data_IF_396116153899
#
_entry.id   IF_396116153899
#
_cell.length_a   1.000
_cell.length_b   1.000
_cell.length_c   1.000
_cell.angle_alpha   90.00
_cell.angle_beta   90.00
_cell.angle_gamma   90.00
#
_symmetry.space_group_name_H-M   'P 1'
#
loop_
_entity.id
_entity.type
_entity.pdbx_description
1 polymer ?
#
# COMPACT_ATOMS: atom_id res chain seq x y z
N UNK A 1 15.45 12.11 -8.20
CA UNK A 1 14.66 11.96 -7.21
C UNK A 1 13.08 11.79 -7.03
N UNK A 2 12.80 10.45 -8.15
CA UNK A 2 11.68 9.76 -8.03
C UNK A 2 11.36 9.01 -7.29
N UNK A 3 11.36 9.69 -5.24
CA UNK A 3 11.04 9.08 -4.56
C UNK A 3 9.91 8.73 -4.25
N UNK A 4 8.87 7.32 -4.50
CA UNK A 4 7.79 6.86 -4.35
C UNK A 4 7.10 7.35 -3.30
N UNK A 5 6.83 8.45 -2.86
CA UNK A 5 5.47 9.15 -2.09
C UNK A 5 4.34 8.75 -2.32
N UNK A 6 3.80 7.69 -2.11
CA UNK A 6 1.93 7.69 -2.20
C UNK A 6 1.49 8.63 -1.09
N UNK A 7 2.11 9.80 -1.49
CA UNK A 7 1.02 10.82 -0.88
C UNK A 7 0.10 11.29 -1.62
N UNK A 8 -1.02 10.84 -1.31
CA UNK A 8 -2.20 11.11 -1.94
C UNK A 8 -2.83 12.57 -1.62
N UNK A 9 -3.39 13.31 -2.26
CA UNK A 9 -3.11 14.61 -1.97
C UNK A 9 -4.55 15.10 -1.79
N UNK A 10 -4.87 16.11 -0.58
CA UNK A 10 -6.03 15.93 0.56
C UNK A 10 -7.57 16.46 -0.75
N UNK A 11 -7.29 16.35 -1.78
CA UNK A 11 -8.05 17.06 -2.81
C UNK A 11 -9.45 16.13 -2.48
N UNK A 12 -9.96 15.00 -1.77
CA UNK A 12 -10.73 13.74 -2.01
C UNK A 12 -12.31 14.35 -1.19
N UNK A 13 -11.98 15.50 -0.32
CA UNK A 13 -12.54 15.56 0.51
C UNK A 13 -14.02 16.66 0.40
N UNK A 14 -14.02 17.15 -0.76
CA UNK A 14 -14.84 18.51 -0.76
C UNK A 14 -15.88 18.48 -2.09
N UNK A 15 -15.89 17.66 -2.60
CA UNK A 15 -16.96 17.45 -3.34
C UNK A 15 -18.00 16.88 -3.37
N UNK A 16 -19.08 17.70 -2.82
CA UNK A 16 -20.58 17.36 -3.16
C UNK A 16 -20.68 16.73 -4.23
N UNK A 17 -21.73 16.00 -4.01
CA UNK A 17 -22.74 15.16 -5.44
C UNK A 17 -23.65 16.42 -6.30
N UNK A 18 -23.02 16.50 -7.54
CA UNK A 18 -24.08 16.77 -8.11
C UNK A 18 -24.69 16.22 -9.31
N UNK A 19 -25.55 15.97 -9.53
CA UNK A 19 -25.95 14.73 -10.69
C UNK A 19 -26.31 15.22 -11.99
N UNK A 20 -25.64 14.99 -12.78
CA UNK A 20 -26.15 15.16 -14.25
C UNK A 20 -26.20 13.44 -15.18
N UNK A 21 -27.36 13.58 -15.30
CA UNK A 21 -27.36 11.99 -16.72
C UNK A 21 -27.26 12.60 -18.16
N UNK A 22 -26.47 11.52 -18.89
CA UNK A 22 -26.18 12.18 -20.40
C UNK A 22 -27.54 11.71 -21.06
N UNK A 23 -27.23 11.71 -22.65
CA UNK A 23 -27.68 11.45 -23.23
C UNK A 23 -27.59 10.86 -24.37
N UNK A 24 -27.98 9.31 -25.71
CA UNK A 24 -27.62 8.57 -25.91
C UNK A 24 -27.91 9.00 -27.59
N UNK A 25 -27.44 7.70 -28.38
CA UNK A 25 -27.39 6.93 -30.03
C UNK A 25 -26.08 7.88 -30.24
N UNK A 26 -25.37 7.94 -31.54
CA UNK A 26 -25.89 6.50 -32.40
C UNK A 26 -24.51 5.98 -33.50
N UNK A 27 -24.05 4.78 -33.89
CA UNK A 27 -24.19 4.12 -34.75
C UNK A 27 -23.53 4.06 -36.17
N UNK A 28 -22.68 3.12 -36.77
CA UNK A 28 -22.13 3.11 -37.77
C UNK A 28 -20.91 3.56 -38.32
N UNK A 29 -20.24 2.93 -39.31
CA UNK A 29 -20.18 1.29 -40.22
C UNK A 29 -18.81 0.91 -40.23
N UNK A 30 -18.58 -0.29 -40.65
CA UNK A 30 -17.46 -1.00 -41.04
C UNK A 30 -16.44 -0.91 -42.18
N UNK A 31 -15.13 -1.25 -42.09
CA UNK A 31 -13.94 -1.78 -42.59
C UNK A 31 -13.33 -2.74 -42.60
N UNK A 32 -13.27 -3.85 -43.76
CA UNK A 32 -12.10 -4.92 -43.85
C UNK A 32 -10.76 -4.49 -44.45
N UNK A 33 -9.65 -5.00 -44.55
CA UNK A 33 -8.69 -6.29 -44.50
C UNK A 33 -7.49 -6.36 -44.55
N UNK A 34 -6.96 -6.62 -43.68
CA UNK A 34 -5.34 -7.25 -44.81
C UNK A 34 -4.05 -7.20 -44.74
N UNK A 35 -3.28 -7.66 -43.86
CA UNK A 35 -1.78 -7.41 -43.40
C UNK A 35 -0.98 -8.43 -42.39
N UNK A 36 -0.69 -9.18 -42.83
CA UNK A 36 0.29 -10.17 -42.30
C UNK A 36 1.35 -10.01 -41.97
N UNK A 37 2.29 -9.77 -40.74
CA UNK A 37 3.39 -9.43 -40.58
C UNK A 37 3.35 -9.54 -39.18
N UNK A 38 4.45 -11.35 -38.86
CA UNK A 38 4.36 -11.98 -37.90
C UNK A 38 5.33 -11.61 -36.89
N UNK A 39 4.62 -10.80 -35.83
CA UNK A 39 5.34 -9.88 -35.03
C UNK A 39 5.08 -11.20 -33.75
N UNK A 40 5.71 -11.42 -33.05
CA UNK A 40 6.17 -12.68 -31.88
C UNK A 40 5.87 -11.80 -30.72
N UNK A 41 4.35 -12.33 -30.92
CA UNK A 41 2.80 -11.96 -29.48
C UNK A 41 3.80 -12.55 -28.16
N UNK A 42 4.98 -11.96 -27.46
CA UNK A 42 4.74 -12.54 -25.91
C UNK A 42 3.24 -13.00 -25.16
N UNK A 43 2.76 -13.76 -25.76
CA UNK A 43 1.14 -14.12 -25.14
C UNK A 43 1.45 -14.77 -23.51
N UNK A 44 1.59 -13.88 -22.67
CA UNK A 44 1.49 -14.16 -21.40
C UNK A 44 0.07 -14.97 -21.46
N UNK A 45 -0.24 -15.58 -21.91
CA UNK A 45 -1.93 -16.56 -21.77
C UNK A 45 -1.95 -17.15 -20.76
N UNK A 46 -2.14 -16.94 -19.39
CA UNK A 46 -2.64 -17.07 -18.44
C UNK A 46 -3.96 -16.51 -18.41
N UNK A 47 -5.14 -16.96 -17.64
CA UNK A 47 -6.17 -16.77 -17.24
C UNK A 47 -5.91 -14.70 -16.83
N UNK A 48 -6.43 -14.37 -16.88
CA UNK A 48 -6.27 -12.74 -15.55
C UNK A 48 -5.88 -13.12 -14.31
N UNK A 49 -5.12 -13.01 -13.62
CA UNK A 49 -4.68 -13.71 -12.33
C UNK A 49 -5.77 -13.46 -11.57
N UNK A 50 -6.21 -13.89 -10.81
CA UNK A 50 -7.22 -14.28 -10.13
C UNK A 50 -7.24 -13.61 -8.61
N UNK A 51 -6.85 -11.53 -8.86
CA UNK A 51 -6.50 -10.69 -7.40
C UNK A 51 -7.80 -10.40 -6.73
N UNK A 52 -8.37 -11.43 -6.87
CA UNK A 52 -9.89 -11.39 -5.72
C UNK A 52 -10.92 -12.42 -5.66
N UNK A 53 -11.60 -13.01 -4.66
CA UNK A 53 -12.50 -13.69 -4.63
C UNK A 53 -14.14 -12.77 -5.20
N UNK A 54 -13.91 -11.52 -5.07
CA UNK A 54 -14.98 -10.47 -5.22
C UNK A 54 -14.88 -10.27 -6.88
N UNK A 55 -16.20 -9.65 -7.43
CA UNK A 55 -15.60 -8.87 -9.04
C UNK A 55 -15.19 -7.81 -8.66
N UNK A 56 -14.16 -7.55 -9.90
CA UNK A 56 -13.64 -6.49 -9.68
C UNK A 56 -14.34 -5.46 -10.81
N UNK A 57 -14.91 -4.29 -10.29
CA UNK A 57 -15.48 -3.41 -11.33
C UNK A 57 -13.55 -3.04 -12.43
N UNK A 58 -15.22 -3.15 -13.34
CA UNK A 58 -14.16 -2.02 -14.79
C UNK A 58 -13.94 -0.81 -14.65
N UNK A 59 -13.08 0.02 -15.02
CA UNK A 59 -12.61 1.25 -14.59
C UNK A 59 -14.01 2.44 -15.11
N UNK A 60 -14.09 2.02 -16.32
CA UNK A 60 -15.03 2.75 -17.32
C UNK A 60 -16.45 3.45 -16.10
N UNK A 61 -16.94 1.91 -15.25
CA UNK A 61 -18.21 2.42 -14.58
C UNK A 61 -17.53 2.68 -13.11
N UNK A 62 -16.58 2.61 -12.80
CA UNK A 62 -15.79 3.91 -11.57
C UNK A 62 -16.62 5.02 -11.32
N UNK A 63 -16.78 5.53 -10.11
CA UNK A 63 -17.10 7.05 -10.13
C UNK A 63 -15.48 7.84 -10.30
N UNK A 64 -15.40 9.05 -11.09
CA UNK A 64 -14.44 9.47 -11.92
C UNK A 64 -13.33 9.66 -10.97
N UNK A 65 -13.76 10.26 -9.32
CA UNK A 65 -12.69 10.46 -8.53
C UNK A 65 -11.71 8.90 -7.95
N UNK A 66 -12.11 7.93 -7.94
CA UNK A 66 -11.21 6.76 -7.68
C UNK A 66 -10.81 6.43 -9.10
N UNK A 67 -11.60 6.78 -10.34
CA UNK A 67 -10.54 6.62 -11.28
C UNK A 67 -8.91 7.18 -11.84
N UNK A 68 -9.51 8.55 -11.58
CA UNK A 68 -8.34 9.89 -10.99
C UNK A 68 -7.29 9.53 -9.99
N UNK A 69 -7.65 8.99 -9.01
CA UNK A 69 -6.95 8.65 -7.94
C UNK A 69 -6.24 7.00 -8.43
N UNK A 70 -6.18 6.36 -9.09
CA UNK A 70 -5.51 5.04 -9.45
C UNK A 70 -5.13 5.81 -10.59
N UNK A 71 -5.10 6.35 -11.37
CA UNK A 71 -4.45 7.05 -12.67
C UNK A 71 -3.08 7.54 -11.70
N UNK A 72 -3.31 8.41 -11.04
CA UNK A 72 -2.47 9.07 -10.07
C UNK A 72 -1.31 8.41 -9.37
N UNK A 73 -1.81 6.85 -8.95
CA UNK A 73 -1.06 6.11 -8.02
C UNK A 73 0.00 5.34 -9.27
N UNK A 74 -1.05 5.00 -10.20
CA UNK A 74 -0.15 4.42 -11.50
C UNK A 74 0.67 4.89 -12.07
N UNK A 75 0.46 6.03 -12.41
CA UNK A 75 1.51 7.37 -12.81
C UNK A 75 2.69 7.63 -11.77
N UNK A 76 2.48 7.46 -10.82
CA UNK A 76 3.81 8.23 -9.64
C UNK A 76 4.51 6.86 -9.70
N UNK A 77 3.57 5.36 -9.49
CA UNK A 77 3.92 3.76 -8.66
C UNK A 77 4.55 3.34 -9.71
N UNK A 78 4.47 3.37 -11.48
CA UNK A 78 4.60 2.94 -12.73
C UNK A 78 3.74 1.01 -12.35
N UNK A 79 2.65 1.21 -11.29
CA UNK A 79 1.54 0.62 -11.36
C UNK A 79 0.88 0.71 -10.69
N UNK A 80 -0.25 -0.24 -10.84
CA UNK A 80 -1.49 0.25 -9.56
C UNK A 80 -1.51 -0.90 -8.42
N UNK A 81 -1.18 -0.98 -7.50
CA UNK A 81 -1.78 -2.21 -6.49
C UNK A 81 -3.07 -2.43 -6.58
N UNK A 82 -3.01 -3.57 -6.30
CA UNK A 82 -4.41 -4.39 -6.53
C UNK A 82 -5.57 -3.92 -5.45
N UNK A 83 -4.89 -3.68 -4.17
CA UNK A 83 -5.88 -2.92 -2.61
C UNK A 83 -6.81 -2.16 -3.76
N UNK A 84 -6.19 -1.30 -4.37
CA UNK A 84 -7.61 -0.17 -5.15
C UNK A 84 -8.45 -0.99 -6.14
N UNK A 85 -7.86 -1.66 -6.94
CA UNK A 85 -8.72 -2.85 -8.01
C UNK A 85 -9.80 -3.25 -6.69
N UNK A 86 -9.49 -4.08 -5.76
CA UNK A 86 -9.87 -5.02 -5.42
C UNK A 86 -11.33 -3.93 -4.55
N UNK A 87 -10.80 -2.87 -3.40
CA UNK A 87 -11.71 -2.45 -2.60
C UNK A 87 -13.08 -1.35 -3.84
N UNK A 88 -12.19 -1.14 -4.60
CA UNK A 88 -12.94 -0.77 -5.64
C UNK A 88 -14.10 -0.92 -5.91
N UNK A 89 -14.91 -1.95 -5.57
CA UNK A 89 -15.85 -2.85 -5.28
C UNK A 89 -16.42 -2.81 -4.59
N UNK A 90 -16.45 -1.67 -3.79
CA UNK A 90 -17.06 -0.80 -3.04
C UNK A 90 -16.80 0.53 -2.65
N UNK A 91 -17.31 1.38 -3.78
CA UNK A 91 -16.75 2.71 -3.71
C UNK A 91 -16.75 3.81 -2.59
N UNK A 92 -17.97 3.31 -1.56
CA UNK A 92 -17.67 4.09 -0.77
C UNK A 92 -16.91 3.40 0.12
N UNK A 93 -16.81 2.48 0.66
CA UNK A 93 -15.85 2.00 1.53
C UNK A 93 -14.70 2.58 1.36
N UNK A 94 -14.08 2.10 0.10
CA UNK A 94 -13.09 2.27 -0.98
C UNK A 94 -12.12 3.93 -0.21
N UNK A 95 -13.26 4.81 -0.38
CA UNK A 95 -12.90 6.09 -0.23
C UNK A 95 -12.69 6.42 1.13
N UNK A 96 -13.48 5.67 1.84
CA UNK A 96 -13.48 5.41 3.88
C UNK A 96 -11.97 5.17 4.04
N UNK A 97 -11.84 3.64 3.37
CA UNK A 97 -10.31 2.80 3.70
C UNK A 97 -9.19 4.19 3.20
N UNK A 98 -9.08 4.71 2.20
CA UNK A 98 -7.82 5.06 1.63
C UNK A 98 -8.36 7.12 2.21
N UNK A 99 -9.04 7.22 2.37
CA UNK A 99 -8.79 8.55 3.76
C UNK A 99 -8.69 8.32 4.64
N UNK A 100 -8.37 7.07 5.76
CA UNK A 100 -7.94 6.89 7.18
C UNK A 100 -6.29 6.61 6.65
N UNK A 101 -6.03 5.62 5.80
CA UNK A 101 -5.14 5.51 5.47
C UNK A 101 -4.21 6.42 5.10
N UNK A 102 -4.87 8.09 4.41
CA UNK A 102 -3.57 8.93 4.46
C UNK A 102 -3.75 9.28 5.12
N UNK A 103 -4.30 9.90 6.46
CA UNK A 103 -4.37 10.33 7.98
C UNK A 103 -2.82 9.31 8.66
N UNK A 104 -2.95 8.06 8.35
CA UNK A 104 -1.84 7.24 9.14
C UNK A 104 -0.79 7.22 8.66
N UNK A 105 -0.69 7.10 7.19
CA UNK A 105 0.77 6.58 6.54
C UNK A 105 1.43 7.89 6.01
N UNK A 106 0.32 8.80 5.17
CA UNK A 106 1.20 9.84 4.68
C UNK A 106 0.90 11.14 5.25
N UNK A 107 0.47 11.59 6.51
CA UNK A 107 0.75 12.73 7.57
C UNK A 107 2.22 13.43 7.23
N UNK A 108 1.97 14.32 7.89
CA UNK A 108 3.58 14.93 7.32
C UNK A 108 3.98 15.61 9.08
N UNK A 109 3.49 15.17 9.80
CA UNK A 109 3.38 15.44 11.12
C UNK A 109 2.92 13.88 11.88
N UNK A 110 4.15 14.02 12.87
CA UNK A 110 4.56 13.13 14.12
C UNK A 110 5.82 12.83 14.16
N UNK A 111 6.56 12.07 15.11
CA UNK A 111 7.70 11.63 14.97
C UNK A 111 7.95 10.41 14.46
N UNK A 112 6.93 9.61 13.95
CA UNK A 112 6.86 8.33 13.64
C UNK A 112 7.21 8.34 12.06
N UNK A 113 8.76 8.24 11.57
CA UNK A 113 8.87 8.14 10.08
C UNK A 113 7.96 7.11 9.35
N UNK A 114 7.95 7.40 7.89
CA UNK A 114 7.58 6.61 6.65
C UNK A 114 8.13 5.02 7.05
N UNK A 115 9.45 4.81 7.58
CA UNK A 115 9.87 3.55 7.48
C UNK A 115 9.50 2.94 8.51
N UNK A 116 9.29 3.36 10.17
CA UNK A 116 8.71 2.83 11.22
C UNK A 116 7.28 2.35 10.86
N UNK A 117 6.26 3.48 10.50
CA UNK A 117 5.05 3.10 9.81
C UNK A 117 5.17 1.83 9.23
N UNK A 118 5.83 1.92 8.16
CA UNK A 118 5.74 0.36 7.19
C UNK A 118 5.86 -0.65 8.13
N UNK A 119 7.54 -0.74 9.42
CA UNK A 119 7.73 -1.53 9.68
C UNK A 119 6.51 -2.12 10.85
N UNK A 120 5.60 -1.28 11.25
CA UNK A 120 4.41 -1.54 12.26
C UNK A 120 3.78 -2.58 11.48
N UNK A 121 3.21 -2.34 10.28
CA UNK A 121 2.13 -2.92 9.39
C UNK A 121 3.14 -4.12 8.80
N UNK A 122 4.49 -3.92 8.72
CA UNK A 122 4.73 -5.75 8.77
C UNK A 122 4.60 -6.58 9.67
N UNK A 123 5.14 -5.80 10.63
CA UNK A 123 5.00 -6.92 12.34
C UNK A 123 3.50 -7.46 12.41
N UNK A 124 2.65 -6.51 12.38
CA UNK A 124 1.40 -6.88 12.64
C UNK A 124 0.47 -7.65 11.50
N UNK A 125 1.39 -7.41 10.18
CA UNK A 125 0.11 -8.09 9.46
C UNK A 125 1.22 -9.60 9.07
N UNK A 126 2.27 -9.87 9.68
CA UNK A 126 2.70 -11.43 9.48
C UNK A 126 2.39 -12.20 10.47
N UNK A 127 2.25 -11.83 11.97
CA UNK A 127 1.25 -11.82 13.16
C UNK A 127 -0.14 -12.24 12.58
N UNK A 128 -0.35 -11.27 11.62
CA UNK A 128 -2.17 -12.17 10.95
C UNK A 128 -1.75 -13.05 9.76
N UNK A 129 -0.46 -13.26 9.43
CA UNK A 129 -0.66 -13.68 7.91
C UNK A 129 -1.28 -13.72 7.05
N UNK A 130 -0.94 -12.38 6.53
CA UNK A 130 -1.71 -11.69 5.80
C UNK A 130 -0.50 -11.39 4.57
N UNK A 131 -0.84 -12.21 3.45
CA UNK A 131 0.49 -12.23 2.59
C UNK A 131 0.05 -10.87 1.47
N UNK A 132 -1.21 -10.47 1.17
CA UNK A 132 -0.84 -9.01 1.00
C UNK A 132 0.27 -7.63 1.29
N UNK A 133 -0.39 -8.16 2.47
CA UNK A 133 -0.28 -6.90 3.25
C UNK A 133 2.00 -6.83 3.63
N UNK A 134 1.90 -8.14 4.31
CA UNK A 134 3.23 -8.32 4.06
C UNK A 134 4.00 -8.50 3.22
N UNK A 135 3.72 -8.95 1.70
CA UNK A 135 4.77 -8.55 0.79
C UNK A 135 4.63 -7.26 0.15
N UNK A 136 3.60 -6.04 0.07
CA UNK A 136 3.58 -5.09 -0.62
C UNK A 136 3.94 -4.23 0.82
N UNK A 137 3.61 -4.29 2.13
CA UNK A 137 4.05 -3.16 2.99
C UNK A 137 6.12 -3.20 3.63
N UNK A 138 5.89 -4.84 3.23
CA UNK A 138 8.24 -5.14 3.46
C UNK A 138 8.62 -4.59 2.00
N UNK A 139 8.08 -4.36 1.05
CA UNK A 139 8.59 -3.74 -0.20
C UNK A 139 8.74 -2.04 0.10
N UNK A 140 7.88 -1.61 0.37
CA UNK A 140 7.48 -0.19 0.96
C UNK A 140 8.90 0.34 1.76
N UNK A 141 8.56 -0.41 3.09
CA UNK A 141 9.85 -0.57 4.56
C UNK A 141 11.29 -0.36 3.27
N UNK A 142 11.61 -1.38 2.89
CA UNK A 142 12.91 -1.38 2.01
C UNK A 142 12.86 -0.34 1.40
N UNK A 143 12.19 0.29 0.94
CA UNK A 143 12.65 1.64 -0.13
C UNK A 143 12.86 2.88 0.66
N UNK A 144 11.67 2.95 1.83
CA UNK A 144 11.87 4.27 2.96
C UNK A 144 13.14 3.70 3.40
N UNK A 145 13.47 2.96 4.56
CA UNK A 145 14.23 2.50 5.17
C UNK A 145 16.01 2.93 4.60
N UNK A 146 15.77 1.96 3.50
CA UNK A 146 17.14 1.78 2.38
C UNK A 146 17.95 0.55 2.77
N UNK A 147 17.02 -0.60 4.02
CA UNK A 147 17.60 -1.55 4.61
C UNK A 147 17.00 -2.99 3.26
N UNK A 148 17.79 -3.15 2.99
CA UNK A 148 17.03 -4.18 2.17
C UNK A 148 16.50 -5.47 2.75
N UNK A 149 17.28 -6.01 3.85
CA UNK A 149 16.86 -7.07 4.61
C UNK A 149 16.00 -6.85 5.90
N UNK A 150 15.79 -5.82 6.56
CA UNK A 150 15.26 -5.82 8.17
C UNK A 150 13.83 -6.08 7.65
N UNK A 151 13.13 -6.01 6.69
CA UNK A 151 11.79 -6.05 6.51
C UNK A 151 11.36 -8.10 6.55
N UNK A 152 12.62 -8.85 5.78
CA UNK A 152 12.19 -10.18 5.96
C UNK A 152 12.77 -10.60 7.49
N UNK A 153 13.69 -9.80 7.55
CA UNK A 153 14.18 -10.32 9.07
C UNK A 153 12.53 -10.28 10.08
N UNK A 154 12.13 -9.09 10.32
CA UNK A 154 10.66 -9.25 11.36
C UNK A 154 9.42 -9.87 10.55
N UNK A 155 9.97 -10.17 9.63
CA UNK A 155 8.61 -11.29 9.14
C UNK A 155 8.99 -12.62 9.20
N UNK A 156 9.98 -12.87 9.51
CA UNK A 156 10.89 -14.31 9.91
C UNK A 156 10.47 -14.38 11.94
N UNK A 157 11.27 -13.52 12.87
CA UNK A 157 11.13 -13.04 14.06
C UNK A 157 11.62 -11.67 14.34
N UNK A 158 10.71 -10.35 14.39
CA UNK A 158 11.44 -9.41 14.77
C UNK A 158 12.05 -9.37 15.96
N UNK A 159 11.62 -10.20 16.99
CA UNK A 159 12.67 -10.09 18.12
C UNK A 159 14.07 -10.55 17.72
N UNK A 160 14.50 -10.76 16.95
CA UNK A 160 16.38 -11.42 16.28
C UNK A 160 16.48 -10.18 15.01
N UNK A 161 15.64 -9.73 15.16
CA UNK A 161 15.96 -8.66 13.67
C UNK A 161 17.09 -7.45 14.17
N UNK A 162 17.58 -6.74 13.23
CA UNK A 162 18.06 -6.11 13.35
C UNK A 162 17.78 -4.45 14.05
N UNK A 163 17.33 -4.37 14.87
CA UNK A 163 16.37 -3.45 15.33
C UNK A 163 17.52 -2.12 16.31
N UNK A 164 16.99 -1.48 16.24
CA UNK A 164 17.01 -0.39 17.40
C UNK A 164 16.28 -0.73 18.81
N UNK A 165 17.01 -0.39 19.75
CA UNK A 165 16.10 -0.44 21.20
C UNK A 165 14.60 0.26 20.68
N UNK A 166 14.58 1.57 20.08
CA UNK A 166 13.15 2.29 19.95
C UNK A 166 12.57 1.10 18.88
N UNK A 167 12.80 0.77 17.98
CA UNK A 167 12.14 0.38 16.87
C UNK A 167 11.65 -0.95 17.79
N UNK A 168 12.40 -1.67 18.38
CA UNK A 168 11.91 -2.85 18.88
C UNK A 168 10.50 -3.30 20.24
N UNK A 169 10.58 -1.21 20.63
CA UNK A 169 9.91 -1.30 21.73
C UNK A 169 8.15 -0.58 21.07
N UNK A 170 8.67 -0.13 19.97
CA UNK A 170 7.18 -0.07 19.09
C UNK A 170 7.17 -0.88 18.17
N UNK A 171 7.53 -1.79 18.02
CA UNK A 171 6.43 -3.16 17.35
C UNK A 171 6.25 -3.73 18.62
N UNK A 172 6.93 -3.81 20.01
CA UNK A 172 6.39 -4.27 21.55
C UNK A 172 4.61 -4.23 21.68
N UNK A 173 4.50 -2.96 21.34
CA UNK A 173 3.80 -2.10 21.82
C UNK A 173 2.66 -2.42 21.11
N UNK A 174 2.89 -2.51 19.82
CA UNK A 174 2.11 -2.40 18.12
C UNK A 174 1.01 -3.70 18.11
N UNK A 175 2.51 -4.46 18.51
CA UNK A 175 1.94 -6.10 18.87
C UNK A 175 0.73 -6.73 19.61
N UNK A 176 1.32 -5.59 20.93
CA UNK A 176 0.01 -5.86 22.07
C UNK A 176 -1.06 -5.12 21.65
N UNK A 177 -1.12 -3.97 20.91
CA UNK A 177 -2.30 -3.92 20.35
C UNK A 177 -3.15 -4.79 19.12
N UNK A 178 -2.00 -4.93 18.00
CA UNK A 178 -2.71 -6.35 17.01
C UNK A 178 -3.01 -7.43 17.44
N UNK A 179 -2.72 -7.94 18.94
CA UNK A 179 -3.45 -8.99 19.42
C UNK A 179 -4.53 -8.50 20.33
N UNK A 180 -5.07 -7.45 20.35
CA UNK A 180 -6.15 -7.01 21.64
C UNK A 180 -5.72 -7.00 22.93
N UNK A 181 -4.86 -7.33 23.33
CA UNK A 181 -3.90 -7.14 24.56
C UNK A 181 -4.73 -6.24 25.77
N UNK A 182 -4.77 -6.19 26.68
CA UNK A 182 -4.82 -5.04 27.50
C UNK A 182 -3.86 -4.23 27.41
N UNK A 183 -4.15 -2.99 27.00
CA UNK A 183 -3.38 -1.67 27.10
C UNK A 183 -2.95 -1.23 28.79
N UNK A 184 -1.89 -1.22 28.98
CA UNK A 184 -2.16 -0.99 30.57
C UNK A 184 -0.74 0.33 29.82
N UNK A 185 -0.38 1.17 31.58
CA UNK A 185 0.76 1.87 32.14
C UNK A 185 1.82 1.78 31.34
N UNK A 186 2.17 0.14 31.85
CA UNK A 186 3.81 -0.39 31.73
C UNK A 186 4.12 -0.08 30.06
N UNK A 187 2.97 -0.34 29.11
CA UNK A 187 3.34 -0.13 27.50
C UNK A 187 4.08 1.09 27.38
N UNK A 188 2.90 2.20 27.90
CA UNK A 188 3.47 3.73 27.61
C UNK A 188 5.17 3.82 28.30
N UNK A 189 4.88 3.61 29.32
CA UNK A 189 6.52 4.00 30.08
C UNK A 189 8.08 3.02 29.34
N UNK A 190 7.65 1.72 28.82
CA UNK A 190 8.55 1.22 28.12
C UNK A 190 8.75 1.87 26.76
N UNK A 191 7.71 2.87 26.16
CA UNK A 191 8.17 3.65 25.00
C UNK A 191 8.61 4.80 25.17
N UNK A 192 8.32 5.13 26.41
CA UNK A 192 8.95 6.51 26.95
C UNK A 192 10.06 6.78 27.02
N UNK A 193 10.43 5.63 27.76
CA UNK A 193 12.05 4.81 28.25
C UNK A 193 13.15 5.58 26.49
N UNK A 194 12.24 4.64 25.46
CA UNK A 194 13.18 4.88 24.22
C UNK A 194 12.77 6.41 23.12
N UNK A 195 12.20 7.41 24.01
CA UNK A 195 12.08 8.30 23.77
C UNK A 195 10.80 8.78 22.88
N UNK A 196 9.65 8.02 22.68
CA UNK A 196 8.21 8.13 22.29
C UNK A 196 7.42 9.39 23.32
N UNK A 197 6.35 10.16 22.76
CA UNK A 197 5.66 10.33 23.52
C UNK A 197 4.20 9.71 23.50
N UNK A 198 2.99 10.30 24.25
CA UNK A 198 1.84 9.62 24.30
C UNK A 198 0.98 10.35 22.38
N UNK A 199 1.20 10.63 22.17
CA UNK A 199 0.84 11.19 20.38
C UNK A 199 1.57 9.95 19.53
N UNK A 200 2.91 9.27 19.73
CA UNK A 200 3.49 8.63 19.07
C UNK A 200 3.01 7.39 19.45
N UNK A 201 2.60 6.99 20.63
CA UNK A 201 1.62 5.80 20.91
C UNK A 201 0.48 5.33 20.32
N UNK A 202 -0.27 6.64 20.38
CA UNK A 202 -1.57 6.90 19.74
C UNK A 202 -1.42 6.37 18.04
N UNK A 203 -0.23 7.01 17.36
CA UNK A 203 0.08 7.11 15.87
C UNK A 203 0.51 5.30 15.96
N UNK A 204 1.22 4.52 16.62
CA UNK A 204 1.51 3.53 16.82
C UNK A 204 0.13 2.61 16.56
N UNK A 205 -0.59 2.88 17.61
CA UNK A 205 -1.74 2.21 18.23
C UNK A 205 -2.74 2.18 16.64
N UNK A 206 -3.05 3.23 15.98
CA UNK A 206 -3.55 3.32 15.28
C UNK A 206 -3.55 2.94 13.77
N UNK A 207 -2.35 2.69 13.59
CA UNK A 207 -1.77 2.02 12.43
C UNK A 207 -2.30 0.35 12.35
N UNK A 208 -1.62 -0.07 13.85
CA UNK A 208 -1.97 -1.12 14.28
C UNK A 208 -2.94 -1.77 14.14
N UNK A 209 -4.09 -1.03 14.74
CA UNK A 209 -5.73 -1.41 14.43
C UNK A 209 -6.03 -1.34 12.86
N UNK A 210 -5.52 -0.37 12.26
CA UNK A 210 -5.95 0.14 10.95
C UNK A 210 -5.58 -1.09 10.11
N UNK A 211 -4.63 -1.73 10.19
CA UNK A 211 -4.14 -2.36 9.35
C UNK A 211 -4.69 -4.15 10.20
N UNK A 212 -4.69 -4.28 11.20
CA UNK A 212 -5.64 -5.09 11.39
C UNK A 212 -7.14 -5.66 10.70
N UNK A 213 -7.57 -4.56 10.31
CA UNK A 213 -9.11 -4.03 9.85
C UNK A 213 -8.11 -4.36 8.20
N UNK A 214 -7.46 -3.98 7.97
CA UNK A 214 -7.04 -4.33 6.19
C UNK A 214 -6.20 -5.77 5.98
N UNK A 215 -5.66 -6.01 6.77
CA UNK A 215 -5.17 -7.85 7.10
C UNK A 215 -6.79 -8.90 6.33
N UNK A 216 -8.04 -8.32 7.47
CA UNK A 216 -9.39 -8.69 7.46
C UNK A 216 -9.81 -8.79 6.43
N UNK A 217 -9.79 -7.78 5.46
CA UNK A 217 -10.38 -7.56 3.61
C UNK A 217 -9.63 -8.14 3.40
N UNK A 218 -8.32 -8.34 3.39
CA UNK A 218 -7.59 -9.06 2.58
C UNK A 218 -7.63 -10.18 2.68
N UNK A 219 -7.74 -11.16 3.28
CA UNK A 219 -8.32 -12.39 3.75
C UNK A 219 -9.21 -12.84 3.19
N UNK A 220 -10.34 -12.01 3.54
CA UNK A 220 -11.86 -11.98 2.90
C UNK A 220 -12.05 -11.87 1.67
N UNK A 221 -11.11 -11.36 0.90
CA UNK A 221 -10.86 -10.84 -0.44
C UNK A 221 -10.31 -11.80 -1.23
N UNK A 222 -8.67 -12.54 -0.64
CA UNK A 222 -8.40 -13.38 -0.87
C UNK A 222 -6.91 -12.57 -1.91
N UNK A 223 -7.02 -11.16 -1.25
CA UNK A 223 -6.59 -10.23 -2.45
C UNK A 223 -4.53 -10.36 -2.68
N UNK A 224 -4.81 -10.32 -4.20
CA UNK A 224 -3.15 -11.13 -4.48
C UNK A 224 -2.13 -9.95 -4.71
N UNK A 225 -0.72 -9.60 -4.03
CA UNK A 225 0.03 -8.87 -4.17
C UNK A 225 0.56 -8.59 -5.35
N UNK A 226 0.56 -7.73 -5.85
CA UNK A 226 1.38 -7.34 -6.94
C UNK A 226 2.74 -7.97 -7.24
N UNK A 227 3.22 -8.32 -8.55
CA UNK A 227 4.15 -8.91 -8.55
C UNK A 227 5.25 -8.23 -8.33
N UNK A 228 5.37 -6.95 -8.67
CA UNK A 228 6.15 -5.87 -8.60
C UNK A 228 7.05 -6.14 -6.90
N UNK A 229 5.85 -5.72 -5.95
CA UNK A 229 6.09 -5.78 -4.41
C UNK A 229 7.45 -6.69 -4.48
N UNK A 230 6.97 -8.18 -4.67
CA UNK A 230 8.06 -8.91 -4.42
C UNK A 230 9.80 -9.06 -4.45
N UNK A 231 10.05 -7.64 -5.67
CA UNK A 231 11.20 -7.52 -5.88
C UNK A 231 11.46 -6.13 -5.31
N UNK A 232 10.66 -5.49 -5.31
CA UNK A 232 11.16 -3.91 -5.20
C UNK A 232 11.64 -3.83 -3.84
N UNK A 233 12.97 -3.00 -3.58
CA UNK A 233 13.65 -2.75 -2.51
C UNK A 233 14.92 -3.76 -1.76
N UNK A 234 15.04 -4.68 -2.86
CA UNK A 234 16.11 -5.69 -2.80
C UNK A 234 17.09 -5.68 -2.92
N UNK A 235 17.80 -4.61 -4.42
CA UNK A 235 18.93 -4.17 -4.79
C UNK A 235 19.19 -3.07 -4.41
N UNK A 236 19.95 -2.36 -3.82
CA UNK A 236 20.31 -1.02 -3.35
C UNK A 236 20.75 -0.01 -5.16
N UNK A 237 19.67 0.96 -5.37
CA UNK A 237 20.35 1.37 -6.23
C UNK A 237 21.66 2.50 -6.22
N UNK A 238 22.52 1.70 -6.89
CA UNK A 238 23.87 2.41 -7.62
C UNK A 238 23.82 4.14 -7.75
N UNK A 239 24.07 5.13 -6.91
CA UNK A 239 23.97 6.64 -7.29
C UNK A 239 24.59 6.59 -8.29
N UNK A 240 25.83 6.29 -8.83
CA UNK A 240 26.98 5.95 -9.72
C UNK A 240 26.26 5.96 -11.21
N UNK A 241 25.10 4.92 -11.43
CA UNK A 241 24.80 4.54 -12.70
C UNK A 241 24.02 5.84 -13.64
N UNK A 242 22.87 6.19 -12.51
CA UNK A 242 22.12 6.94 -13.31
C UNK A 242 22.54 8.36 -13.60
N UNK A 243 23.61 9.08 -13.09
CA UNK A 243 24.46 9.83 -13.48
C UNK A 243 25.06 10.16 -15.08
N UNK A 244 25.32 8.94 -15.15
CA UNK A 244 25.58 9.34 -16.77
C UNK A 244 24.61 8.79 -17.71
N UNK A 245 23.50 8.47 -17.17
CA UNK A 245 22.42 8.51 -18.57
C UNK A 245 21.89 9.73 -18.51
N UNK A 246 21.62 10.60 -17.95
CA UNK A 246 20.80 12.06 -17.78
C UNK A 246 21.60 12.93 -18.45
N UNK A 247 23.14 12.68 -18.69
CA UNK A 247 24.12 13.45 -18.90
C UNK A 247 24.40 13.44 -20.59
N UNK A 248 23.25 12.93 -21.37
CA UNK A 248 23.09 12.35 -22.96
C UNK A 248 22.22 13.32 -23.35
#
# INVERSE_FOLDING_TARGET
>A
DYAYSMSFGPFYLTRRAASFAPPASSLLLQGRSGGSAATRQSSSGGPPEKISRYPIPYRKNLPYDIVELMEEVEAKGGFLPNVFKVLSHRPAEFRAFFAYYNELMNKDTGNITKAERELIVVATSIHNRCLYCVVSHSALHRIYSKKPTVADQVVVNYKNAELSPRELAMLDFAMAVCRCDTITEEHFQSLEEVGFDREDAWDIAAIAAFFAMSNRLAHLTDMRPNLEFYNMGRVPRDKHKDEAKDGH
#
